data_IF_909978714129
#
_entry.id   IF_909978714129
#
_cell.length_a   1.000
_cell.length_b   1.000
_cell.length_c   1.000
_cell.angle_alpha   90.00
_cell.angle_beta   90.00
_cell.angle_gamma   90.00
#
_symmetry.space_group_name_H-M   'P 1'
#
loop_
_entity.id
_entity.type
_entity.pdbx_description
1 polymer ?
#
# COMPACT_ATOMS: atom_id res chain seq x y z
N UNK A 1 2.12 -13.40 -11.19
CA UNK A 1 1.88 -13.04 -9.51
C UNK A 1 0.67 -11.30 -9.84
N UNK A 2 -0.34 -11.39 -9.04
CA UNK A 2 -1.98 -10.74 -9.65
C UNK A 2 -1.21 -9.21 -8.98
N UNK A 3 -0.30 -9.36 -8.06
CA UNK A 3 0.15 -8.40 -7.20
C UNK A 3 -0.65 -7.93 -5.71
N UNK A 4 -1.78 -8.53 -5.56
CA UNK A 4 -2.58 -9.10 -4.38
C UNK A 4 -1.57 -9.81 -3.16
N UNK A 5 -1.23 -9.42 -2.40
CA UNK A 5 -0.87 -10.14 -1.26
C UNK A 5 -1.95 -10.82 -0.14
N UNK A 6 -2.52 -11.81 -0.35
CA UNK A 6 -2.72 -12.49 0.74
C UNK A 6 -2.69 -12.79 1.65
N UNK A 7 -3.28 -12.65 2.73
CA UNK A 7 -3.35 -12.71 4.06
C UNK A 7 -4.50 -13.73 4.24
N UNK A 8 -4.03 -14.66 5.79
CA UNK A 8 -4.73 -15.69 6.70
C UNK A 8 -6.01 -15.11 7.43
N UNK A 9 -5.95 -13.78 7.63
CA UNK A 9 -6.17 -13.34 8.91
C UNK A 9 -5.42 -13.27 10.42
N UNK A 10 -4.06 -13.96 10.43
CA UNK A 10 -3.72 -14.05 11.77
C UNK A 10 -2.79 -12.54 11.84
N UNK A 11 -2.63 -11.75 10.76
CA UNK A 11 -2.35 -10.32 11.13
C UNK A 11 -2.78 -9.31 11.68
N UNK A 12 -4.29 -9.71 11.02
CA UNK A 12 -5.43 -8.99 12.21
C UNK A 12 -6.02 -9.37 13.45
N UNK A 13 -5.44 -10.57 13.88
CA UNK A 13 -5.36 -11.02 15.42
C UNK A 13 -5.03 -10.45 16.09
N UNK A 14 -3.06 -10.19 15.89
CA UNK A 14 -1.99 -9.71 16.59
C UNK A 14 -1.93 -8.12 16.46
N UNK A 15 -3.13 -7.38 15.13
CA UNK A 15 -3.30 -5.74 15.97
C UNK A 15 -4.35 -6.02 16.60
N UNK A 16 -5.59 -6.91 16.68
CA UNK A 16 -6.80 -6.91 17.97
C UNK A 16 -5.58 -6.80 19.21
N UNK A 17 -5.25 -8.34 19.12
CA UNK A 17 -4.78 -8.40 20.87
C UNK A 17 -3.68 -7.35 21.28
N UNK A 18 -3.18 -6.42 20.05
CA UNK A 18 -2.26 -5.47 20.39
C UNK A 18 -2.92 -4.18 20.96
N UNK A 19 -4.14 -4.06 20.31
CA UNK A 19 -5.13 -2.79 21.09
C UNK A 19 -5.46 -3.48 22.44
N UNK A 20 -6.14 -4.53 23.01
CA UNK A 20 -6.09 -4.84 24.04
C UNK A 20 -5.21 -4.75 25.02
N UNK A 21 -4.34 -5.01 24.55
CA UNK A 21 -3.12 -4.88 25.68
C UNK A 21 -2.50 -3.18 25.73
N UNK A 22 -3.15 -2.60 24.91
CA UNK A 22 -2.84 -1.11 24.96
C UNK A 22 -1.24 -1.01 24.48
N UNK A 23 -0.82 -1.96 23.39
CA UNK A 23 0.58 -2.18 23.27
C UNK A 23 0.75 -0.94 21.70
N UNK A 24 1.17 -0.05 21.66
CA UNK A 24 1.86 0.00 20.10
C UNK A 24 2.73 -0.59 19.32
N UNK A 25 2.18 -0.91 18.34
CA UNK A 25 2.71 -1.93 17.36
C UNK A 25 2.99 -1.55 15.83
N UNK A 26 3.22 -0.18 15.69
CA UNK A 26 3.25 0.66 14.42
C UNK A 26 4.24 -0.33 13.34
N UNK A 27 4.77 -1.01 13.41
CA UNK A 27 5.42 -1.71 12.08
C UNK A 27 4.69 -2.90 11.76
N UNK A 28 4.20 -3.20 12.57
CA UNK A 28 2.89 -4.85 12.47
C UNK A 28 2.01 -4.08 11.58
N UNK A 29 1.17 -3.20 11.81
CA UNK A 29 0.04 -2.31 11.76
C UNK A 29 0.49 -2.08 9.96
N UNK A 30 1.47 -1.03 9.98
CA UNK A 30 2.09 -1.00 8.36
C UNK A 30 2.17 -2.12 7.74
N UNK A 31 2.55 -3.30 7.67
CA UNK A 31 2.50 -4.63 7.62
C UNK A 31 1.32 -5.08 6.53
N UNK A 32 0.22 -4.95 7.61
CA UNK A 32 -1.08 -5.46 7.40
C UNK A 32 -1.65 -4.38 6.35
N UNK A 33 -1.28 -3.76 6.76
CA UNK A 33 -1.85 -2.28 5.62
C UNK A 33 -1.20 -2.74 4.15
N UNK A 34 0.06 -2.66 4.28
CA UNK A 34 0.42 -2.70 2.85
C UNK A 34 0.03 -3.79 2.09
N UNK A 35 -0.38 -4.71 2.47
CA UNK A 35 -1.09 -6.36 2.01
C UNK A 35 -2.74 -5.93 1.53
N UNK A 36 -3.21 -4.94 2.67
CA UNK A 36 -4.14 -4.30 1.96
C UNK A 36 -4.65 -3.56 0.87
N UNK A 37 -3.58 -2.31 0.80
CA UNK A 37 -2.62 -1.66 -0.27
C UNK A 37 -2.53 -2.65 -1.84
N UNK A 38 -1.85 -4.09 -1.83
CA UNK A 38 -1.28 -4.85 -2.72
C UNK A 38 -2.73 -5.55 -3.36
N UNK A 39 -3.88 -5.73 -2.75
CA UNK A 39 -4.91 -5.96 -3.45
C UNK A 39 -5.41 -4.89 -4.15
N UNK A 40 -5.29 -3.81 -4.50
CA UNK A 40 -5.80 -2.68 -5.06
C UNK A 40 -4.74 -2.33 -6.42
N UNK A 41 -5.51 -2.86 -7.84
CA UNK A 41 -5.16 -2.90 -8.87
C UNK A 41 -4.37 -1.26 -8.87
N UNK A 42 -3.41 -0.89 -8.75
CA UNK A 42 -2.55 0.09 -9.35
C UNK A 42 -1.90 0.42 -10.60
N UNK A 43 -3.49 0.61 -11.20
CA UNK A 43 -3.25 1.28 -13.04
C UNK A 43 -3.26 2.60 -12.74
N UNK A 44 -3.69 3.18 -11.70
CA UNK A 44 -4.43 4.78 -11.13
C UNK A 44 -2.74 5.63 -10.72
N UNK A 45 -2.41 4.51 -9.84
CA UNK A 45 -1.19 5.11 -8.38
C UNK A 45 -0.09 5.33 -9.70
N UNK A 46 0.22 4.86 -10.50
CA UNK A 46 1.09 5.42 -11.68
C UNK A 46 0.79 6.03 -12.25
N UNK A 47 0.01 6.53 -12.88
CA UNK A 47 -0.77 7.36 -13.52
C UNK A 47 -0.59 8.75 -12.48
N UNK A 48 -0.77 8.46 -11.35
CA UNK A 48 -0.89 9.81 -10.55
C UNK A 48 0.73 9.99 -10.04
N UNK A 49 1.65 8.89 -9.90
CA UNK A 49 3.04 9.02 -9.61
C UNK A 49 3.98 9.89 -10.59
N UNK A 50 3.20 9.64 -12.20
CA UNK A 50 3.60 10.05 -13.32
C UNK A 50 3.76 12.02 -12.99
N UNK A 51 2.12 12.20 -12.99
CA UNK A 51 1.98 13.10 -13.03
C UNK A 51 2.31 14.43 -11.78
N UNK A 52 2.41 13.51 -10.24
CA UNK A 52 3.70 13.90 -9.51
C UNK A 52 4.71 14.48 -10.01
N UNK A 53 5.54 13.85 -10.91
CA UNK A 53 6.95 13.74 -11.00
C UNK A 53 6.90 14.48 -12.10
N UNK A 54 5.99 14.97 -12.96
CA UNK A 54 5.98 15.85 -13.80
C UNK A 54 5.67 17.31 -13.33
N UNK A 55 4.69 17.79 -12.23
CA UNK A 55 4.48 19.07 -11.76
C UNK A 55 5.60 19.40 -10.58
N UNK A 56 5.85 18.84 -9.81
CA UNK A 56 7.18 18.43 -8.89
C UNK A 56 8.49 18.65 -9.56
N UNK A 57 9.21 17.66 -10.78
CA UNK A 57 10.42 17.83 -10.88
C UNK A 57 10.48 18.05 -12.78
N UNK A 58 9.59 18.27 -13.33
CA UNK A 58 9.36 19.00 -14.66
C UNK A 58 9.42 17.63 -15.09
N UNK A 59 9.32 16.69 -15.37
CA UNK A 59 9.25 14.69 -15.63
C UNK A 59 8.15 15.02 -16.64
N UNK A 60 8.56 14.90 -18.43
CA UNK A 60 7.40 14.64 -18.87
C UNK A 60 7.31 13.19 -19.21
N UNK A 61 6.09 12.35 -19.22
CA UNK A 61 5.89 11.18 -20.11
C UNK A 61 6.22 11.40 -21.21
N UNK A 62 6.27 9.77 -22.33
CA UNK A 62 6.36 10.13 -23.65
C UNK A 62 4.78 9.63 -24.55
N UNK A 63 4.28 10.26 -25.37
CA UNK A 63 3.08 9.26 -25.52
C UNK A 63 2.95 8.27 -26.07
N UNK A 64 1.97 7.34 -25.55
CA UNK A 64 1.49 6.61 -26.07
C UNK A 64 1.26 5.63 -27.19
N UNK A 65 1.63 5.38 -28.01
CA UNK A 65 0.89 4.74 -29.86
C UNK A 65 -0.14 3.97 -29.39
#
# INVERSE_FOLDING_TARGET
>A
YSGAVADSGEGRWTIEAAMEQSTPVPVLSNALFARYSSRQQSLYGDKLLSAMRFGFGGHVEMPKK
#
